data_IF_355966853827
#
_entry.id   IF_355966853827
#
_cell.length_a   1.000
_cell.length_b   1.000
_cell.length_c   1.000
_cell.angle_alpha   90.00
_cell.angle_beta   90.00
_cell.angle_gamma   90.00
#
_symmetry.space_group_name_H-M   'P 1'
#
loop_
_entity.id
_entity.type
_entity.pdbx_description
1 polymer ?
#
# COMPACT_ATOMS: atom_id res chain seq x y z
N UNK A 1 -2.24 -9.33 9.35
CA UNK A 1 -2.84 -7.99 9.02
C UNK A 1 -2.52 -7.40 7.59
N UNK A 2 -3.68 -7.07 6.95
CA UNK A 2 -3.35 -6.17 5.49
C UNK A 2 -3.00 -4.36 5.82
N UNK A 3 -2.07 -3.47 5.50
CA UNK A 3 -2.19 -2.15 5.18
C UNK A 3 -1.81 -1.47 4.18
N UNK A 4 -3.18 -1.11 3.84
CA UNK A 4 -3.10 0.23 2.39
C UNK A 4 -2.32 1.16 2.61
N UNK A 5 -1.80 1.27 1.92
CA UNK A 5 -0.56 2.36 1.99
C UNK A 5 -1.16 3.61 1.03
N UNK A 6 -2.02 4.95 1.29
CA UNK A 6 -2.33 5.50 0.10
C UNK A 6 -2.27 7.24 0.49
N UNK A 7 -2.31 7.84 -0.54
CA UNK A 7 -2.32 9.09 -0.42
C UNK A 7 -3.61 9.96 -0.55
N UNK A 8 -4.20 10.88 -0.55
CA UNK A 8 -5.25 11.87 -0.38
C UNK A 8 -5.06 12.76 -1.50
N UNK A 9 -3.51 12.93 -1.98
CA UNK A 9 -3.31 13.97 -3.29
C UNK A 9 -3.31 12.79 -4.78
N UNK A 10 -3.29 11.69 -4.61
CA UNK A 10 -3.54 10.73 -5.82
C UNK A 10 -4.56 10.05 -5.89
N UNK A 11 -4.83 10.86 -7.29
CA UNK A 11 -6.01 10.32 -7.98
C UNK A 11 -6.26 8.93 -8.35
N UNK A 12 -5.23 7.95 -8.21
CA UNK A 12 -5.80 6.30 -8.75
C UNK A 12 -5.95 6.14 -7.36
N UNK A 13 -5.58 6.38 -5.77
CA UNK A 13 -6.22 5.77 -4.73
C UNK A 13 -7.27 5.34 -4.35
N UNK A 14 -8.18 6.58 -4.76
CA UNK A 14 -9.80 6.33 -4.37
C UNK A 14 -10.63 4.92 -4.88
N UNK A 15 -9.69 4.39 -6.03
CA UNK A 15 -10.20 3.39 -6.83
C UNK A 15 -9.90 1.95 -6.05
N UNK A 16 -8.38 1.91 -5.50
CA UNK A 16 -7.94 1.01 -4.67
C UNK A 16 -8.62 0.43 -3.56
N UNK A 17 -9.01 2.12 -2.66
CA UNK A 17 -9.51 1.51 -1.16
C UNK A 17 -11.01 0.99 -1.85
N UNK A 18 -11.70 1.69 -2.96
CA UNK A 18 -12.89 0.99 -2.73
C UNK A 18 -12.88 -0.10 -3.50
N UNK A 19 -12.05 -0.82 -4.12
CA UNK A 19 -12.15 -2.40 -4.70
C UNK A 19 -11.74 -3.09 -3.20
N UNK A 20 -10.88 -2.87 -2.24
CA UNK A 20 -10.30 -3.34 -0.85
C UNK A 20 -11.71 -3.42 0.00
N UNK A 21 -12.55 -2.49 -0.17
CA UNK A 21 -14.43 -1.91 0.81
C UNK A 21 -15.23 -3.07 0.09
N UNK A 22 -14.41 -3.05 -0.95
CA UNK A 22 -15.77 -4.18 -1.56
C UNK A 22 -15.28 -5.64 -1.21
N UNK A 23 -14.21 -5.86 -1.24
CA UNK A 23 -13.62 -7.05 -0.66
C UNK A 23 -13.56 -7.24 1.06
N UNK A 24 -14.29 -8.45 1.46
CA UNK A 24 -14.52 -8.82 2.80
C UNK A 24 -12.93 -9.33 3.24
N UNK A 25 -11.95 -8.75 3.25
CA UNK A 25 -10.87 -8.59 3.96
C UNK A 25 -10.53 -7.44 4.91
N UNK A 26 -9.81 -7.67 6.08
CA UNK A 26 -9.81 -7.45 7.15
C UNK A 26 -8.16 -6.34 6.85
N UNK A 27 -8.51 -5.28 6.01
CA UNK A 27 -6.98 -3.95 6.40
C UNK A 27 -7.53 -2.57 7.01
N UNK A 28 -6.08 -2.33 6.90
CA UNK A 28 -6.58 -0.82 7.29
C UNK A 28 -5.83 0.04 6.16
N UNK A 29 -6.43 1.19 6.18
CA UNK A 29 -5.61 2.36 5.22
C UNK A 29 -4.84 3.23 5.91
N UNK A 30 -3.75 3.91 5.36
CA UNK A 30 -2.43 4.73 5.87
C UNK A 30 -2.79 5.57 4.79
N UNK A 31 -3.36 6.69 5.09
CA UNK A 31 -2.86 7.92 4.32
C UNK A 31 -1.81 8.18 4.64
N UNK A 32 -0.68 8.66 3.75
CA UNK A 32 0.73 8.99 3.86
C UNK A 32 0.72 10.48 3.84
N UNK A 33 -0.21 11.12 3.63
CA UNK A 33 -0.17 12.10 3.18
C UNK A 33 -1.12 13.65 4.54
N UNK A 34 -2.09 12.34 5.30
CA UNK A 34 -2.46 13.20 6.24
C UNK A 34 -2.07 13.46 7.44
N UNK A 35 -0.53 12.93 8.14
CA UNK A 35 0.27 13.14 8.83
C UNK A 35 1.64 12.84 8.55
N UNK A 36 2.13 13.31 9.29
CA UNK A 36 4.47 13.23 9.47
C UNK A 36 4.41 11.78 9.86
N UNK A 37 3.55 11.25 10.79
CA UNK A 37 3.67 10.10 11.77
C UNK A 37 3.32 8.87 10.80
N UNK A 38 2.34 9.16 10.10
CA UNK A 38 1.72 8.22 8.46
C UNK A 38 2.85 8.14 7.57
N UNK A 39 3.36 9.18 7.44
CA UNK A 39 4.49 9.63 6.16
C UNK A 39 6.04 8.76 7.01
N UNK A 40 6.46 9.29 8.20
CA UNK A 40 7.50 7.96 8.77
C UNK A 40 7.11 6.70 9.14
N UNK A 41 6.11 5.92 9.07
CA UNK A 41 5.27 4.73 8.84
C UNK A 41 6.14 4.27 7.95
N UNK A 42 4.91 4.63 7.06
CA UNK A 42 5.61 4.32 4.86
C UNK A 42 7.05 4.40 4.73
N UNK A 43 7.98 5.43 5.13
CA UNK A 43 9.02 5.51 4.86
C UNK A 43 9.69 4.22 5.61
N UNK A 44 9.88 4.08 6.69
CA UNK A 44 10.45 3.19 7.77
C UNK A 44 10.60 1.84 6.94
N UNK A 45 9.52 1.04 6.62
CA UNK A 45 9.03 -0.13 5.72
C UNK A 45 9.29 0.66 4.19
N UNK A 46 9.68 1.31 3.51
CA UNK A 46 9.87 1.74 2.23
C UNK A 46 11.61 1.65 1.90
N UNK A 47 12.20 2.24 2.74
CA UNK A 47 13.35 2.68 2.83
C UNK A 47 14.39 1.04 3.44
N UNK A 48 13.54 0.36 3.92
CA UNK A 48 14.05 -0.53 4.90
C UNK A 48 13.83 -2.19 3.55
N UNK A 49 13.22 -1.99 3.07
CA UNK A 49 12.41 -3.31 2.26
C UNK A 49 12.92 -3.25 0.82
N UNK A 50 13.85 -4.23 0.07
CA UNK A 50 14.27 -4.40 -0.93
C UNK A 50 13.49 -4.35 -2.28
N UNK A 51 11.93 -4.64 -2.06
CA UNK A 51 10.65 -4.68 -2.78
C UNK A 51 10.65 -2.70 -3.46
N UNK A 52 10.74 -1.91 -2.68
CA UNK A 52 10.72 -1.11 -2.86
C UNK A 52 11.85 0.19 -4.05
N UNK A 53 12.85 -0.91 -4.20
CA UNK A 53 14.38 -0.36 -4.14
C UNK A 53 14.23 -0.56 -5.72
N UNK A 54 13.65 -1.02 -6.67
CA UNK A 54 12.84 -1.05 -7.85
C UNK A 54 12.27 0.91 -8.25
N UNK A 55 11.56 0.82 -7.10
CA UNK A 55 10.43 1.82 -7.22
C UNK A 55 11.46 3.38 -6.63
N UNK A 56 12.16 3.20 -5.54
CA UNK A 56 12.90 4.08 -5.81
C UNK A 56 13.99 4.48 -6.70
N UNK A 57 14.57 4.16 -7.21
CA UNK A 57 15.30 3.83 -8.41
C UNK A 57 14.58 4.68 -9.77
N UNK A 58 13.27 4.17 -9.60
CA UNK A 58 12.62 5.07 -10.78
C UNK A 58 11.75 6.48 -10.02
N UNK A 59 12.37 6.89 -8.92
CA UNK A 59 11.83 7.95 -8.58
C UNK A 59 10.54 7.98 -8.50
N UNK A 60 9.97 6.85 -8.36
CA UNK A 60 8.84 6.80 -7.64
C UNK A 60 8.39 6.83 -6.41
N UNK A 61 7.03 7.23 -5.17
CA UNK A 61 6.85 6.98 -4.52
C UNK A 61 6.45 5.57 -4.07
N UNK A 62 6.02 5.14 -4.99
CA UNK A 62 5.36 3.49 -4.66
C UNK A 62 3.88 3.65 -3.75
N UNK A 63 3.21 4.73 -3.92
CA UNK A 63 1.42 4.13 -3.27
C UNK A 63 0.62 4.18 -4.92
N UNK A 64 -0.41 3.58 -4.89
CA UNK A 64 -0.48 2.71 -3.99
C UNK A 64 -0.42 1.34 -3.87
N UNK A 65 0.27 1.30 -1.82
CA UNK A 65 0.79 0.14 -1.75
C UNK A 65 0.09 -0.65 -0.68
N UNK A 66 0.28 -2.03 -0.59
CA UNK A 66 -0.27 -3.02 0.39
C UNK A 66 1.01 -3.80 0.76
N UNK A 67 0.59 -3.55 2.42
CA UNK A 67 1.35 -3.98 2.86
C UNK A 67 1.01 -5.87 3.88
N UNK A 68 1.42 -6.90 3.44
CA UNK A 68 0.97 -8.25 4.54
C UNK A 68 2.08 -8.02 5.16
N UNK A 69 1.32 -8.87 6.60
CA UNK A 69 2.16 -9.47 7.73
C UNK A 69 3.03 -8.36 8.10
N UNK A 70 2.77 -6.59 8.14
CA UNK A 70 3.56 -6.19 9.58
C UNK A 70 5.09 -6.30 8.38
N UNK A 71 4.77 -5.68 7.41
CA UNK A 71 6.29 -5.84 6.69
C UNK A 71 6.87 -7.12 6.34
N UNK A 72 6.59 -7.92 6.27
CA UNK A 72 6.42 -9.49 5.86
C UNK A 72 6.47 -9.49 3.92
N UNK A 73 5.14 -8.70 3.23
CA UNK A 73 5.31 -8.74 2.42
C UNK A 73 4.70 -7.41 1.56
N UNK A 74 5.01 -6.83 0.32
CA UNK A 74 4.88 -5.54 -0.01
C UNK A 74 4.22 -6.02 -1.41
N UNK A 75 3.24 -5.37 -2.20
CA UNK A 75 2.63 -5.67 -3.29
C UNK A 75 2.07 -4.20 -3.88
N UNK A 76 2.22 -3.76 -4.77
CA UNK A 76 1.75 -2.67 -5.46
C UNK A 76 0.58 -2.76 -6.08
N UNK A 77 -0.34 -1.62 -5.51
CA UNK A 77 -1.65 -1.54 -6.15
C UNK A 77 -1.40 -1.49 -7.63
N UNK A 78 -2.40 -2.63 -8.60
CA UNK A 78 -2.55 -1.61 -10.03
C UNK A 78 -4.22 -2.29 -10.41
N UNK A 79 -4.75 -1.70 -10.95
CA UNK A 79 -5.71 -1.69 -11.64
C UNK A 79 -6.52 -2.73 -11.68
N UNK A 80 -5.84 -4.13 -12.21
CA UNK A 80 -6.05 -4.96 -12.33
C UNK A 80 -5.14 -5.96 -11.54
N UNK A 81 -5.25 -5.86 -10.53
CA UNK A 81 -4.76 -6.33 -9.30
C UNK A 81 -6.00 -7.18 -8.29
N UNK A 82 -5.90 -8.97 -8.80
CA UNK A 82 -7.12 -9.26 -8.22
C UNK A 82 -6.94 -9.81 -6.60
N UNK A 83 -7.89 -8.91 -6.03
CA UNK A 83 -7.78 -8.84 -4.21
C UNK A 83 -8.07 -10.28 -3.67
N UNK A 84 -8.72 -11.10 -4.36
CA UNK A 84 -9.09 -12.15 -4.31
C UNK A 84 -7.99 -13.20 -3.64
N UNK A 85 -7.12 -12.81 -4.24
CA UNK A 85 -5.70 -13.64 -3.75
C UNK A 85 -4.82 -12.95 -2.56
N UNK A 86 -5.50 -12.10 -1.78
CA UNK A 86 -4.86 -11.60 -0.54
C UNK A 86 -5.55 -12.50 0.56
N UNK A 87 -6.59 -13.18 0.14
CA UNK A 87 -7.30 -14.07 1.02
C UNK A 87 -6.43 -15.27 1.62
N UNK A 88 -5.66 -15.73 0.82
CA UNK A 88 -5.26 -17.25 0.63
C UNK A 88 -3.75 -17.43 1.37
N UNK A 89 -3.13 -15.84 1.81
CA UNK A 89 -1.77 -16.51 2.90
C UNK A 89 -2.21 -16.06 3.79
#
# INVERSE_FOLDING_TARGET
MITLFISSKCPECPEAVQSFKASELNYKTVDITESMDNLRLFLKYRDSNSFFDNIKSLNQVGIPSIMIGDGKSFISYKSSLDLSKLKEE
#
